data_IF_367025309856
#
_entry.id   IF_367025309856
#
_cell.length_a   1.000
_cell.length_b   1.000
_cell.length_c   1.000
_cell.angle_alpha   90.00
_cell.angle_beta   90.00
_cell.angle_gamma   90.00
#
_symmetry.space_group_name_H-M   'P 1'
#
loop_
_entity.id
_entity.type
_entity.pdbx_description
1 polymer ?
#
# COMPACT_ATOMS: atom_id res chain seq x y z
N UNK A 1 -13.70 -10.16 -25.05
CA UNK A 1 -12.93 -8.94 -26.14
C UNK A 1 -12.46 -9.59 -26.65
N UNK A 2 -12.49 -9.42 -28.27
CA UNK A 2 -11.43 -9.41 -29.35
C UNK A 2 -10.58 -8.51 -29.25
N UNK A 3 -8.97 -9.37 -28.93
CA UNK A 3 -7.65 -8.46 -28.85
C UNK A 3 -6.84 -9.10 -29.95
N UNK A 4 -7.11 -8.02 -30.92
CA UNK A 4 -6.35 -7.90 -32.22
C UNK A 4 -4.68 -7.76 -31.69
N UNK A 5 -4.31 -8.89 -31.45
CA UNK A 5 -2.71 -8.89 -31.15
C UNK A 5 -1.81 -9.94 -32.51
N UNK A 6 -0.48 -9.32 -32.31
CA UNK A 6 0.22 -10.15 -33.30
C UNK A 6 0.47 -12.12 -33.22
N UNK A 7 0.53 -12.95 -33.72
CA UNK A 7 1.14 -14.27 -33.47
C UNK A 7 1.45 -14.42 -32.51
N UNK A 8 2.39 -13.83 -32.29
CA UNK A 8 3.72 -14.23 -31.47
C UNK A 8 3.27 -14.13 -30.03
N UNK A 9 2.33 -12.38 -30.12
CA UNK A 9 1.76 -12.22 -28.69
C UNK A 9 0.55 -13.88 -28.46
N UNK A 10 -0.18 -13.67 -28.79
CA UNK A 10 -0.78 -14.88 -28.53
C UNK A 10 -0.44 -15.87 -28.31
N UNK A 11 0.57 -16.61 -29.11
CA UNK A 11 0.75 -17.61 -28.21
C UNK A 11 1.61 -17.46 -27.11
N UNK A 12 1.96 -17.12 -26.82
CA UNK A 12 2.95 -16.18 -25.31
C UNK A 12 2.15 -16.07 -23.89
N UNK A 13 0.39 -15.49 -24.75
CA UNK A 13 -0.48 -15.72 -23.91
C UNK A 13 -1.10 -16.83 -23.70
N UNK A 14 -0.94 -17.72 -24.69
CA UNK A 14 -2.10 -19.26 -24.63
C UNK A 14 -1.03 -19.92 -23.37
N UNK A 15 0.52 -19.93 -23.66
CA UNK A 15 1.35 -20.56 -22.96
C UNK A 15 1.44 -20.50 -21.54
N UNK A 16 1.30 -18.80 -21.11
CA UNK A 16 0.80 -18.26 -19.45
C UNK A 16 -0.51 -18.95 -19.17
N UNK A 17 -1.57 -18.82 -20.08
CA UNK A 17 -3.00 -19.19 -19.76
C UNK A 17 -2.75 -20.91 -19.47
N UNK A 18 -1.98 -21.58 -19.56
CA UNK A 18 -1.64 -22.88 -19.38
C UNK A 18 -1.19 -22.65 -17.68
N UNK A 19 -0.73 -22.16 -17.32
CA UNK A 19 -0.69 -21.98 -15.54
C UNK A 19 -1.61 -22.19 -14.64
N UNK A 20 -1.42 -23.01 -13.90
CA UNK A 20 -2.96 -23.32 -13.12
C UNK A 20 -3.01 -22.24 -12.25
N UNK A 21 -2.19 -21.77 -11.49
CA UNK A 21 -2.19 -20.55 -10.87
C UNK A 21 -2.59 -19.35 -11.26
N UNK A 22 -3.15 -18.39 -10.30
CA UNK A 22 -3.32 -17.23 -10.80
C UNK A 22 -2.93 -16.09 -9.54
N UNK A 23 -2.45 -14.79 -9.31
CA UNK A 23 -2.14 -13.74 -8.41
C UNK A 23 -3.21 -13.91 -7.16
N UNK A 24 -4.32 -13.95 -8.10
CA UNK A 24 -5.50 -14.29 -6.22
C UNK A 24 -5.51 -15.47 -5.72
N UNK A 25 -4.88 -16.41 -6.39
CA UNK A 25 -4.71 -18.26 -5.98
C UNK A 25 -3.87 -17.75 -4.79
N UNK A 26 -2.57 -16.97 -4.83
CA UNK A 26 -1.36 -16.81 -4.29
C UNK A 26 -1.52 -16.06 -3.34
N UNK A 27 -2.12 -14.67 -3.03
CA UNK A 27 -2.40 -13.49 -2.63
C UNK A 27 -3.84 -13.95 -1.70
N UNK A 28 -4.01 -13.28 -0.43
CA UNK A 28 -5.36 -13.49 0.37
C UNK A 28 -5.47 -11.91 0.01
N UNK A 29 -5.14 -11.01 0.29
CA UNK A 29 -5.45 -9.72 0.45
C UNK A 29 -4.10 -8.73 -0.92
N UNK A 30 -5.36 -7.88 -1.55
CA UNK A 30 -4.71 -7.60 -2.34
C UNK A 30 -6.05 -6.15 -2.28
N UNK A 31 -4.89 -4.49 -1.73
CA UNK A 31 -5.82 -3.80 -1.11
C UNK A 31 -5.49 -2.50 -1.27
N UNK A 32 -6.08 -1.59 -1.43
CA UNK A 32 -6.13 0.06 -1.45
C UNK A 32 -5.67 0.62 -0.11
N UNK A 33 -4.44 1.33 -0.33
CA UNK A 33 -4.56 2.45 0.92
C UNK A 33 -5.54 3.26 1.83
N UNK A 34 -5.34 3.79 2.51
CA UNK A 34 -5.91 4.37 3.66
C UNK A 34 -6.80 5.51 2.68
N UNK A 35 -7.83 5.82 2.81
CA UNK A 35 -8.85 7.12 2.72
C UNK A 35 -9.50 7.77 3.63
N UNK A 36 -8.92 8.84 4.28
CA UNK A 36 -8.93 9.49 5.29
C UNK A 36 -10.16 10.33 5.38
N UNK A 37 -10.61 11.02 3.83
CA UNK A 37 -11.42 11.77 3.21
C UNK A 37 -11.38 13.34 3.79
N UNK A 38 -10.09 13.50 4.52
CA UNK A 38 -9.55 15.04 4.60
C UNK A 38 -8.00 15.04 4.57
N UNK A 39 -7.28 14.31 3.27
CA UNK A 39 -5.87 14.28 3.49
C UNK A 39 -5.31 15.17 3.98
N UNK A 40 -5.01 16.76 3.89
CA UNK A 40 -4.73 17.93 4.27
C UNK A 40 -4.73 18.01 5.88
N UNK A 41 -5.58 17.35 6.85
CA UNK A 41 -5.32 17.13 7.94
C UNK A 41 -4.61 16.19 8.64
N UNK A 42 -4.82 14.96 7.69
CA UNK A 42 -4.32 13.89 8.50
C UNK A 42 -2.70 13.39 7.96
N UNK A 43 -2.82 14.17 7.01
CA UNK A 43 -1.02 13.79 6.17
C UNK A 43 0.00 15.16 6.81
N UNK A 44 1.42 14.37 7.40
CA UNK A 44 2.10 15.58 7.68
C UNK A 44 3.46 15.15 6.99
N UNK A 45 3.74 15.96 6.12
CA UNK A 45 5.08 16.42 5.07
C UNK A 45 6.36 16.51 5.81
N UNK A 46 7.46 16.47 4.71
CA UNK A 46 9.05 17.20 4.87
C UNK A 46 8.66 16.57 6.73
N UNK A 47 8.67 15.87 7.13
CA UNK A 47 8.51 15.23 8.87
C UNK A 47 10.18 14.77 9.19
N UNK A 48 10.66 15.35 10.17
CA UNK A 48 11.77 14.73 10.84
C UNK A 48 11.18 14.24 12.23
N UNK A 49 12.56 13.02 12.82
CA UNK A 49 12.09 12.45 14.35
C UNK A 49 12.95 13.51 15.02
N UNK A 50 12.58 13.93 15.50
CA UNK A 50 12.98 14.96 17.32
C UNK A 50 13.27 14.38 17.80
N UNK A 51 12.91 13.11 18.44
CA UNK A 51 13.21 12.61 19.56
C UNK A 51 12.55 11.11 19.43
N UNK A 52 12.74 10.00 19.66
CA UNK A 52 12.25 8.53 19.98
C UNK A 52 10.91 8.79 20.47
N UNK A 53 10.24 9.83 20.50
CA UNK A 53 8.79 9.71 21.09
C UNK A 53 8.08 11.10 20.29
N UNK A 54 8.67 11.49 19.55
CA UNK A 54 7.71 12.76 18.54
C UNK A 54 9.01 13.12 17.45
N UNK A 55 7.62 13.31 16.18
CA UNK A 55 8.16 13.87 15.29
C UNK A 55 7.92 15.26 14.80
N UNK A 56 8.78 16.22 14.21
CA UNK A 56 8.14 17.20 13.30
C UNK A 56 7.43 17.14 11.91
N UNK A 57 6.43 17.56 11.56
CA UNK A 57 6.09 17.67 10.22
C UNK A 57 5.08 19.08 9.90
N UNK A 58 5.28 19.40 8.45
CA UNK A 58 4.22 20.36 8.27
C UNK A 58 2.97 20.03 7.73
N UNK A 59 1.81 20.67 8.78
CA UNK A 59 0.81 20.59 8.20
C UNK A 59 0.16 20.99 7.13
N UNK A 60 -0.11 20.80 6.23
CA UNK A 60 -1.03 21.89 4.73
C UNK A 60 -2.25 22.53 5.43
N UNK A 61 -2.95 21.65 5.99
CA UNK A 61 -4.24 22.75 6.26
C UNK A 61 -4.08 23.24 7.23
N UNK A 62 -3.21 23.63 8.45
CA UNK A 62 -2.71 24.49 9.57
C UNK A 62 -1.75 25.28 9.09
N UNK A 63 -0.99 25.01 7.87
CA UNK A 63 0.13 25.63 6.78
C UNK A 63 1.39 25.75 8.25
N UNK A 64 1.40 25.25 8.69
CA UNK A 64 2.83 26.05 9.66
C UNK A 64 3.09 24.02 9.92
N UNK A 65 4.42 24.23 10.79
CA UNK A 65 5.10 23.12 11.00
C UNK A 65 4.36 22.54 12.72
N UNK A 66 4.29 21.04 13.09
CA UNK A 66 2.91 20.52 14.17
C UNK A 66 4.39 19.55 14.90
N UNK A 67 4.29 19.14 15.85
CA UNK A 67 4.73 18.34 16.40
C UNK A 67 3.73 17.50 17.27
N UNK A 68 3.91 16.07 16.77
CA UNK A 68 2.95 14.75 17.20
C UNK A 68 3.66 13.55 17.79
N UNK A 69 3.21 13.33 19.43
CA UNK A 69 3.75 11.97 19.56
C UNK A 69 3.80 11.12 18.18
N UNK A 70 5.12 10.03 17.91
CA UNK A 70 5.43 8.86 17.14
C UNK A 70 4.24 7.71 17.46
N UNK A 71 3.83 7.32 18.71
CA UNK A 71 2.57 6.63 18.61
C UNK A 71 1.54 6.79 18.13
N UNK A 72 1.01 8.42 17.79
CA UNK A 72 -0.14 8.46 16.60
C UNK A 72 0.12 8.27 15.18
N UNK A 73 1.18 8.60 14.80
CA UNK A 73 1.38 8.57 13.57
C UNK A 73 1.91 7.33 12.67
N UNK A 74 1.93 7.15 11.55
CA UNK A 74 2.35 5.83 10.96
C UNK A 74 3.83 7.12 9.56
N UNK A 75 4.19 5.80 9.05
CA UNK A 75 5.19 6.15 7.91
C UNK A 75 4.20 6.55 6.81
N UNK A 76 4.10 6.94 5.88
CA UNK A 76 2.74 7.11 4.59
C UNK A 76 3.76 7.23 3.58
N UNK A 77 3.55 6.02 2.68
CA UNK A 77 3.80 6.20 1.46
C UNK A 77 3.26 7.09 0.28
N UNK A 78 3.52 7.35 -0.90
CA UNK A 78 2.57 7.62 -2.08
C UNK A 78 3.04 6.84 -3.04
N UNK A 79 2.49 7.07 -4.53
CA UNK A 79 3.10 6.02 -5.51
C UNK A 79 4.14 6.68 -5.84
N UNK A 80 4.44 7.66 -5.69
CA UNK A 80 5.77 8.36 -6.17
C UNK A 80 6.97 7.73 -5.18
N UNK A 81 6.99 7.36 -4.32
CA UNK A 81 7.94 6.51 -3.60
C UNK A 81 7.95 5.40 -3.41
N UNK A 82 7.49 4.57 -4.38
CA UNK A 82 7.44 2.86 -4.81
C UNK A 82 7.69 2.66 -6.53
N UNK A 83 9.32 1.90 -5.82
CA UNK A 83 10.14 2.23 -7.02
C UNK A 83 10.48 0.71 -7.25
N UNK A 84 10.49 0.30 -8.41
CA UNK A 84 11.34 -1.59 -8.89
C UNK A 84 12.39 -1.91 -7.42
N UNK A 85 11.94 -2.68 -6.79
CA UNK A 85 13.61 -3.19 -6.22
C UNK A 85 14.04 -2.23 -4.97
N UNK A 86 13.58 -0.90 -4.92
CA UNK A 86 14.04 -0.24 -4.31
C UNK A 86 13.41 -0.37 -2.73
N UNK A 87 14.71 0.01 -1.59
CA UNK A 87 13.82 0.05 -0.28
C UNK A 87 13.33 1.39 0.04
N UNK A 88 11.71 0.82 0.65
CA UNK A 88 10.89 1.83 0.83
C UNK A 88 11.38 3.03 1.55
N UNK A 89 10.95 4.38 1.88
CA UNK A 89 11.52 5.79 2.34
C UNK A 89 10.23 6.31 2.40
N UNK A 90 10.51 7.14 3.09
CA UNK A 90 9.60 8.48 3.19
C UNK A 90 9.06 9.42 4.14
N UNK A 91 9.24 10.72 3.83
CA UNK A 91 9.61 11.45 4.71
C UNK A 91 8.13 12.04 5.21
N UNK A 92 6.97 11.45 4.69
CA UNK A 92 5.38 11.75 5.72
C UNK A 92 5.45 10.84 6.02
N UNK A 93 4.02 11.25 7.25
CA UNK A 93 3.12 10.02 8.21
C UNK A 93 1.61 10.61 7.84
N UNK A 94 1.46 9.90 8.14
CA UNK A 94 -0.13 9.94 8.77
C UNK A 94 -0.26 10.09 9.86
N UNK A 95 -1.39 10.70 10.37
CA UNK A 95 -1.83 11.23 11.60
C UNK A 95 -3.02 9.36 11.81
N UNK A 96 -2.62 8.20 12.96
CA UNK A 96 -3.14 7.25 12.81
C UNK A 96 -3.95 6.68 14.44
N UNK A 97 -5.18 7.42 14.37
CA UNK A 97 -5.93 7.42 15.63
C UNK A 97 -6.37 5.94 16.37
N UNK A 98 -5.66 4.92 15.90
CA UNK A 98 -6.32 3.55 15.58
C UNK A 98 -5.09 2.75 16.79
N UNK A 99 -5.57 1.88 17.57
CA UNK A 99 -4.94 0.96 18.36
C UNK A 99 -5.05 -0.43 17.66
N UNK A 100 -3.90 -1.19 17.16
CA UNK A 100 -3.81 -2.48 16.16
C UNK A 100 -3.52 -3.73 17.05
N UNK A 101 -3.49 -3.08 18.79
CA UNK A 101 -3.08 -4.55 19.87
C UNK A 101 -4.41 -5.36 19.47
N UNK A 102 -4.37 -6.42 19.16
CA UNK A 102 -5.56 -7.72 18.76
C UNK A 102 -5.99 -7.52 17.80
N UNK A 103 -5.13 -7.60 16.65
CA UNK A 103 -6.00 -8.15 15.21
C UNK A 103 -6.91 -7.14 15.01
N UNK A 104 -6.96 -6.32 15.60
CA UNK A 104 -7.93 -5.38 15.43
C UNK A 104 -7.86 -4.09 15.31
N UNK A 105 -8.33 -3.50 14.24
CA UNK A 105 -7.75 -1.63 14.28
C UNK A 105 -9.32 -1.22 15.34
N UNK A 106 -8.38 -0.47 16.78
CA UNK A 106 -9.89 0.43 17.51
C UNK A 106 -9.65 1.60 17.64
N UNK A 107 -10.64 2.32 17.42
CA UNK A 107 -10.03 4.22 17.46
C UNK A 107 -9.80 4.13 18.98
N UNK A 108 -9.15 4.82 19.12
CA UNK A 108 -8.59 5.44 20.55
C UNK A 108 -9.95 6.04 20.77
N UNK A 109 -10.19 6.14 22.07
CA UNK A 109 -11.28 7.47 22.50
C UNK A 109 -10.84 8.84 22.70
N UNK A 110 -11.51 9.70 22.65
CA UNK A 110 -11.00 11.21 22.83
C UNK A 110 -10.07 11.42 24.10
N UNK A 111 -10.55 10.92 25.47
CA UNK A 111 -9.23 10.81 26.24
C UNK A 111 -8.62 10.44 26.44
N UNK A 112 -8.31 8.87 25.71
CA UNK A 112 -7.54 8.11 25.58
C UNK A 112 -5.86 8.82 24.55
N UNK A 113 -6.86 9.72 23.43
CA UNK A 113 -5.83 10.54 22.57
C UNK A 113 -5.19 12.05 23.69
N UNK A 114 -5.76 12.58 24.17
CA UNK A 114 -5.74 13.48 25.08
C UNK A 114 -4.46 13.00 26.20
N UNK A 115 -4.09 11.83 26.84
CA UNK A 115 -3.74 11.30 28.17
C UNK A 115 -2.48 11.11 27.50
N UNK A 116 -2.52 10.03 26.33
CA UNK A 116 -0.93 9.43 25.49
C UNK A 116 -0.23 10.30 24.50
N UNK A 117 -1.45 10.82 23.76
CA UNK A 117 -1.27 11.82 22.52
C UNK A 117 -1.43 13.25 22.71
N UNK A 118 -1.12 13.99 23.74
CA UNK A 118 -1.49 15.37 23.90
C UNK A 118 -1.10 16.70 23.04
N UNK A 119 0.12 16.82 22.28
CA UNK A 119 0.18 17.27 21.27
C UNK A 119 -0.81 16.90 20.12
N UNK A 120 -0.70 15.73 19.72
CA UNK A 120 -1.60 14.94 18.48
C UNK A 120 -3.43 15.76 18.82
N UNK A 121 -3.48 15.44 20.23
CA UNK A 121 -4.57 15.79 20.43
C UNK A 121 -5.06 17.48 20.65
N UNK A 122 -4.10 18.02 20.75
CA UNK A 122 -4.29 19.47 20.19
C UNK A 122 -4.03 19.83 19.15
N UNK A 123 -3.30 19.33 18.01
CA UNK A 123 -3.23 19.58 16.72
C UNK A 123 -5.09 18.86 16.42
N UNK A 124 -5.80 17.96 16.53
CA UNK A 124 -7.09 17.41 16.14
C UNK A 124 -7.43 18.03 16.48
N UNK A 125 -7.54 19.03 17.62
CA UNK A 125 -8.53 19.75 18.12
C UNK A 125 -8.89 21.55 17.30
N UNK A 126 -7.40 21.68 16.84
CA UNK A 126 -7.35 22.90 16.19
C UNK A 126 -7.65 22.89 14.42
N UNK A 127 -7.76 21.42 14.34
CA UNK A 127 -8.77 20.61 12.70
C UNK A 127 -9.89 20.40 13.03
N UNK A 128 -11.03 20.06 14.35
CA UNK A 128 -11.57 19.81 14.39
C UNK A 128 -13.01 20.51 13.96
N UNK A 129 -13.35 21.49 13.48
CA UNK A 129 -14.80 21.95 12.57
C UNK A 129 -14.11 21.38 11.11
N UNK A 130 -13.05 21.45 10.61
CA UNK A 130 -12.99 20.87 9.65
C UNK A 130 -13.13 19.45 9.22
N UNK A 131 -12.69 18.62 9.87
CA UNK A 131 -13.08 17.42 10.37
C UNK A 131 -14.31 16.75 10.55
N UNK A 132 -15.15 17.97 11.53
CA UNK A 132 -16.52 17.70 11.62
C UNK A 132 -17.39 17.39 10.25
N UNK A 133 -16.88 18.97 9.20
CA UNK A 133 -17.61 19.36 7.79
C UNK A 133 -17.26 18.19 6.99
N UNK A 134 -16.52 16.97 6.97
CA UNK A 134 -16.44 16.47 6.34
C UNK A 134 -17.72 15.63 5.76
N UNK A 135 -17.52 15.10 4.33
CA UNK A 135 -18.61 14.48 3.62
C UNK A 135 -19.96 15.38 4.12
N UNK A 136 -20.10 16.52 3.55
CA UNK A 136 -21.42 17.58 3.81
C UNK A 136 -21.44 17.63 5.22
N UNK A 137 -20.77 17.27 6.44
CA UNK A 137 -21.18 17.83 7.70
C UNK A 137 -21.94 16.20 8.36
N UNK A 138 -21.24 15.02 7.50
CA UNK A 138 -21.99 13.50 8.23
C UNK A 138 -21.17 13.70 9.67
N UNK A 139 -19.89 14.61 10.32
CA UNK A 139 -19.66 14.35 11.37
C UNK A 139 -19.73 15.25 12.67
N UNK A 140 -20.80 16.10 11.94
CA UNK A 140 -21.09 17.18 12.45
C UNK A 140 -21.68 17.03 14.12
N UNK A 141 -22.24 16.13 14.39
CA UNK A 141 -22.59 16.12 15.86
C UNK A 141 -22.05 14.33 16.40
N UNK A 142 -20.86 14.00 15.39
CA UNK A 142 -20.50 12.58 16.19
C UNK A 142 -19.20 12.71 17.26
N UNK A 143 -18.98 12.18 17.97
CA UNK A 143 -18.30 11.98 19.20
C UNK A 143 -16.68 11.92 18.20
N UNK A 144 -17.25 10.73 18.09
CA UNK A 144 -15.66 9.99 17.06
C UNK A 144 -15.24 11.19 15.80
N UNK A 145 -15.49 12.63 15.86
CA UNK A 145 -15.42 13.00 14.52
C UNK A 145 -14.08 12.88 13.81
N UNK A 146 -13.19 12.47 15.00
CA UNK A 146 -11.37 12.38 14.38
C UNK A 146 -11.02 10.88 13.83
N UNK A 147 -12.39 10.41 13.57
CA UNK A 147 -12.05 9.01 12.80
C UNK A 147 -11.93 8.97 11.48
N UNK A 148 -10.85 8.14 10.27
CA UNK A 148 -11.88 7.98 9.26
C UNK A 148 -13.12 8.25 8.79
N UNK A 149 -12.89 8.20 7.59
CA UNK A 149 -15.33 8.16 7.32
C UNK A 149 -15.12 6.48 6.91
N UNK A 150 -14.02 6.02 5.74
CA UNK A 150 -13.92 4.98 5.82
C UNK A 150 -12.69 4.15 6.03
N UNK A 151 -12.75 3.70 7.30
CA UNK A 151 -11.57 2.72 8.16
C UNK A 151 -11.56 1.36 7.41
N UNK A 152 -11.22 1.39 6.33
CA UNK A 152 -11.08 -0.44 5.89
C UNK A 152 -9.37 -0.68 5.71
N UNK A 153 -9.17 -1.83 5.74
CA UNK A 153 -8.26 -2.39 5.79
C UNK A 153 -6.83 -1.77 7.17
N UNK A 154 -6.89 -1.33 7.48
CA UNK A 154 -6.33 -0.47 8.73
C UNK A 154 -5.35 -1.74 9.38
N UNK A 155 -5.80 -3.11 9.58
CA UNK A 155 -5.26 -4.06 10.32
C UNK A 155 -3.67 -4.39 9.25
N UNK A 156 -3.89 -4.51 7.95
CA UNK A 156 -3.33 -5.27 6.78
C UNK A 156 -2.08 -4.28 6.92
N UNK A 157 -2.19 -3.51 6.78
CA UNK A 157 -0.52 -1.87 6.93
C UNK A 157 0.56 -2.45 7.58
N UNK A 158 0.26 -2.92 9.09
CA UNK A 158 0.96 -3.46 10.02
C UNK A 158 1.69 -4.86 9.38
N UNK A 159 0.84 -5.99 8.09
CA UNK A 159 1.50 -6.96 7.79
C UNK A 159 2.72 -6.92 6.61
N UNK A 160 4.13 -7.77 6.98
CA UNK A 160 4.83 -7.97 5.98
C UNK A 160 3.81 -8.03 4.46
N UNK A 161 4.51 -7.47 3.45
CA UNK A 161 3.38 -7.09 2.04
C UNK A 161 4.30 -6.53 1.62
N UNK A 162 4.28 -7.27 -0.14
CA UNK A 162 4.36 -5.82 -1.19
C UNK A 162 3.27 -5.00 -1.38
N UNK A 163 4.32 -3.86 -2.37
CA UNK A 163 3.72 -2.62 -2.98
C UNK A 163 3.67 -2.32 -3.73
N UNK A 164 3.07 -1.74 -4.55
CA UNK A 164 3.16 -1.22 -5.74
C UNK A 164 2.21 -0.02 -6.26
N UNK A 165 2.60 1.08 -6.89
CA UNK A 165 1.33 2.09 -6.71
C UNK A 165 0.33 1.75 -8.24
N UNK A 166 -0.76 2.26 -8.16
CA UNK A 166 -1.89 1.90 -8.70
C UNK A 166 -1.69 2.34 -10.23
N UNK A 167 -0.81 3.39 -11.06
CA UNK A 167 -0.27 3.74 -12.27
C UNK A 167 0.77 3.61 -12.14
N UNK A 168 1.56 2.58 -12.98
CA UNK A 168 2.86 2.76 -13.41
C UNK A 168 3.12 2.22 -14.84
N UNK A 169 4.58 2.57 -15.19
CA UNK A 169 4.89 2.22 -16.31
C UNK A 169 6.36 1.03 -16.35
N UNK A 170 5.76 -0.44 -16.24
CA UNK A 170 6.40 -1.56 -15.86
C UNK A 170 6.04 -2.31 -14.43
N UNK A 171 6.91 -3.19 -13.98
CA UNK A 171 6.71 -3.47 -12.81
C UNK A 171 7.25 -2.69 -11.80
N UNK A 172 6.99 -1.97 -10.79
CA UNK A 172 7.10 -1.12 -9.94
C UNK A 172 6.67 -1.83 -8.38
N UNK A 173 7.25 -2.79 -8.53
CA UNK A 173 6.82 -3.69 -6.87
C UNK A 173 8.06 -3.43 -6.01
N UNK A 174 8.14 -3.37 -4.89
CA UNK A 174 8.80 -3.07 -3.51
C UNK A 174 8.34 -3.80 -2.51
N UNK A 175 8.86 -4.25 -1.49
CA UNK A 175 8.83 -4.87 -0.44
C UNK A 175 8.68 -4.46 1.39
N UNK A 176 7.92 -4.28 1.86
CA UNK A 176 7.67 -3.93 3.20
C UNK A 176 7.54 -5.50 3.98
N UNK A 177 9.01 -5.73 4.08
CA UNK A 177 9.22 -7.01 4.63
C UNK A 177 8.61 -6.92 6.68
N UNK A 178 8.45 -5.82 6.77
CA UNK A 178 8.41 -5.36 8.74
C UNK A 178 6.80 -4.77 8.62
N UNK A 179 6.05 -4.61 7.81
CA UNK A 179 4.81 -3.42 7.90
C UNK A 179 5.01 -2.47 8.19
N UNK A 180 5.76 -1.83 7.97
CA UNK A 180 6.45 -0.51 8.60
C UNK A 180 5.84 0.88 8.06
N UNK A 181 5.02 0.77 6.63
CA UNK A 181 4.65 1.79 5.62
C UNK A 181 3.16 1.35 5.67
N UNK A 182 2.73 2.45 5.93
CA UNK A 182 1.29 2.80 5.37
C UNK A 182 1.32 3.90 4.26
N UNK A 183 0.23 3.89 3.16
CA UNK A 183 -0.03 3.88 1.73
C UNK A 183 -1.37 4.55 1.58
N UNK A 184 -1.11 5.66 1.22
CA UNK A 184 -2.06 6.44 0.58
C UNK A 184 -3.13 5.39 -0.55
N UNK A 185 -4.49 6.13 -1.01
CA UNK A 185 -5.34 5.16 -1.83
C UNK A 185 -4.84 5.06 -3.50
N UNK A 186 -3.33 5.89 -3.86
CA UNK A 186 -2.42 5.20 -4.88
C UNK A 186 -1.54 4.22 -4.93
N UNK A 187 -1.67 3.27 -4.18
CA UNK A 187 -0.64 2.45 -3.52
C UNK A 187 -1.87 1.14 -3.32
N UNK A 188 -1.35 -0.10 -3.64
CA UNK A 188 -2.35 -1.36 -3.69
C UNK A 188 -0.89 -1.96 -2.58
N UNK A 189 -1.83 -2.48 -1.68
CA UNK A 189 -0.64 -3.73 -0.52
C UNK A 189 -0.75 -4.99 -1.17
N UNK A 190 -0.11 -6.07 -1.18
CA UNK A 190 -0.23 -7.66 -1.73
C UNK A 190 0.51 -8.73 -0.29
N UNK A 191 -0.84 -8.79 0.00
CA UNK A 191 -0.34 -9.66 1.36
C UNK A 191 -0.94 -11.47 0.76
N UNK A 192 0.73 -12.19 1.07
CA UNK A 192 0.51 -13.40 -0.03
C UNK A 192 -0.42 -14.59 1.71
N UNK A 193 -0.93 -15.36 1.04
CA UNK A 193 -2.25 -16.47 1.53
C UNK A 193 -0.93 -17.30 2.70
N UNK A 194 -0.99 -17.59 3.58
CA UNK A 194 -0.76 -18.28 4.97
C UNK A 194 0.10 -19.94 4.36
N UNK A 195 -0.37 -20.43 3.36
CA UNK A 195 -0.37 -21.50 2.73
C UNK A 195 0.10 -21.21 1.45
N UNK A 196 0.35 -19.99 0.99
CA UNK A 196 1.46 -19.92 -0.27
C UNK A 196 3.03 -20.34 -0.29
N UNK A 197 3.33 -21.30 -0.96
CA UNK A 197 4.94 -22.12 -0.76
C UNK A 197 5.57 -20.79 -1.31
N UNK A 198 5.26 -20.14 -2.43
CA UNK A 198 6.43 -18.91 -2.86
C UNK A 198 6.29 -18.02 -1.62
N UNK A 199 7.96 -17.45 -1.54
CA UNK A 199 8.52 -16.25 -0.57
C UNK A 199 8.38 -15.15 -1.16
N UNK A 200 8.30 -13.84 -1.34
CA UNK A 200 8.04 -13.09 -1.20
C UNK A 200 9.05 -12.19 -1.80
N UNK A 201 10.05 -12.92 -1.73
CA UNK A 201 11.45 -12.42 -2.80
C UNK A 201 11.12 -13.22 -4.29
N UNK A 202 10.63 -14.23 -4.46
CA UNK A 202 10.20 -15.01 -5.74
C UNK A 202 8.66 -14.03 -6.32
N UNK A 203 7.95 -13.96 -5.14
CA UNK A 203 7.07 -12.80 -5.77
C UNK A 203 7.26 -11.49 -6.42
N UNK A 204 8.12 -10.71 -5.88
CA UNK A 204 8.65 -9.58 -6.02
C UNK A 204 9.72 -9.85 -7.63
N UNK A 205 10.22 -10.57 -7.70
CA UNK A 205 11.11 -11.02 -9.12
C UNK A 205 10.11 -11.30 -10.08
N UNK A 206 8.99 -12.05 -9.91
CA UNK A 206 7.92 -12.50 -10.71
C UNK A 206 7.13 -11.25 -11.48
N UNK A 207 6.60 -10.17 -10.47
CA UNK A 207 6.10 -9.06 -10.51
C UNK A 207 6.93 -7.89 -11.10
N UNK A 208 8.05 -7.69 -10.75
CA UNK A 208 8.55 -7.29 -11.39
C UNK A 208 9.16 -7.13 -12.55
N UNK A 209 8.65 -8.77 -13.29
CA UNK A 209 9.59 -9.03 -14.38
C UNK A 209 8.93 -8.78 -15.77
N UNK A 210 9.82 -8.47 -16.85
CA UNK A 210 9.54 -8.28 -18.33
C UNK A 210 8.51 -9.02 -18.56
N UNK A 211 7.93 -10.35 -17.94
CA UNK A 211 6.88 -11.26 -18.48
C UNK A 211 5.75 -10.90 -17.85
N UNK A 212 5.35 -10.15 -16.59
CA UNK A 212 4.56 -9.91 -16.02
C UNK A 212 4.06 -8.21 -16.76
N UNK A 213 5.11 -7.00 -17.30
CA UNK A 213 4.68 -6.37 -17.30
C UNK A 213 4.07 -6.18 -18.71
N UNK A 214 4.79 -7.20 -19.89
CA UNK A 214 4.48 -7.96 -21.22
C UNK A 214 2.58 -8.43 -21.00
N UNK A 215 2.50 -8.99 -19.79
CA UNK A 215 0.42 -9.80 -19.31
C UNK A 215 0.10 -8.24 -19.43
N UNK A 216 0.57 -7.10 -18.25
CA UNK A 216 -0.01 -6.29 -18.21
C UNK A 216 -0.31 -4.88 -19.60
N UNK A 217 0.85 -5.10 -20.88
CA UNK A 217 0.62 -4.52 -21.70
C UNK A 217 -0.76 -5.17 -22.85
N UNK A 218 -0.54 -6.14 -22.77
CA UNK A 218 -1.36 -7.06 -23.32
C UNK A 218 -3.17 -7.33 -22.80
N UNK A 219 -3.48 -7.33 -21.54
CA UNK A 219 -4.46 -7.58 -21.06
C UNK A 219 -4.85 -6.91 -20.29
N UNK A 220 -4.60 -5.77 -19.40
CA UNK A 220 -4.53 -4.64 -18.72
C UNK A 220 -5.35 -3.41 -19.57
N UNK A 221 -5.65 -2.49 -18.68
CA UNK A 221 -6.29 -1.03 -19.34
C UNK A 221 -4.90 -0.17 -19.36
N UNK A 222 -4.38 0.33 -20.66
CA UNK A 222 -3.60 1.59 -20.81
C UNK A 222 -4.45 3.35 -20.63
N UNK A 223 -3.40 4.29 -19.91
CA UNK A 223 -3.55 5.11 -19.23
C UNK A 223 -2.65 5.92 -20.30
N UNK A 224 -2.85 7.09 -20.75
CA UNK A 224 -2.11 8.33 -21.53
C UNK A 224 -0.45 7.78 -21.16
N UNK A 225 -0.28 8.43 -21.90
CA UNK A 225 1.60 7.92 -21.55
C UNK A 225 2.00 6.93 -21.83
N UNK A 226 0.88 5.65 -22.28
CA UNK A 226 1.61 4.22 -22.05
C UNK A 226 1.79 3.82 -20.98
N UNK A 227 1.49 4.64 -19.31
CA UNK A 227 0.85 3.63 -18.34
C UNK A 227 -0.18 2.60 -17.97
N UNK A 228 0.03 2.00 -17.14
CA UNK A 228 -1.24 0.99 -17.18
C UNK A 228 -1.73 0.98 -15.25
N UNK A 229 -2.97 0.96 -15.69
CA UNK A 229 -3.66 0.67 -13.91
C UNK A 229 -3.30 -0.75 -13.50
N UNK A 230 -2.72 -0.67 -12.27
CA UNK A 230 -2.53 -1.82 -11.33
C UNK A 230 -3.96 -2.26 -10.35
N UNK A 231 -5.04 -2.11 -10.95
CA UNK A 231 -6.13 -2.53 -9.95
C UNK A 231 -5.95 -4.41 -10.16
N UNK A 232 -6.77 -4.10 -9.34
CA UNK A 232 -7.13 -6.13 -8.65
C UNK A 232 -7.80 -6.49 -10.20
N UNK A 233 -8.37 -6.19 -10.58
CA UNK A 233 -9.09 -6.63 -11.65
C UNK A 233 -8.40 -6.99 -12.56
N UNK A 234 -7.24 -6.31 -12.81
CA UNK A 234 -6.24 -6.50 -14.60
C UNK A 234 -4.58 -7.07 -13.82
N UNK A 235 -4.48 -7.00 -12.34
CA UNK A 235 -3.75 -7.79 -11.68
C UNK A 235 -3.96 -9.26 -11.28
N UNK A 236 -4.69 -9.41 -10.98
CA UNK A 236 -4.78 -10.73 -10.14
C UNK A 236 -5.12 -12.09 -11.38
N UNK A 237 -5.20 -11.52 -12.64
CA UNK A 237 -5.49 -12.47 -13.21
C UNK A 237 -3.94 -12.91 -14.01
N UNK A 238 -2.91 -12.67 -13.74
CA UNK A 238 -1.44 -12.70 -13.82
C UNK A 238 -1.49 -13.70 -13.90
N UNK A 239 -0.85 -15.32 -14.52
CA UNK A 239 -0.39 -16.26 -14.50
C UNK A 239 0.59 -16.61 -13.58
N UNK A 240 0.53 -17.45 -12.28
CA UNK A 240 1.64 -17.77 -11.61
C UNK A 240 2.50 -19.49 -11.75
N UNK A 241 3.21 -19.68 -11.81
CA UNK A 241 3.69 -21.18 -12.37
C UNK A 241 2.93 -21.96 -11.20
N UNK A 242 3.36 -23.27 -11.14
CA UNK A 242 3.13 -24.54 -10.05
C UNK A 242 3.83 -24.94 -9.23
N UNK A 243 3.56 -24.10 -8.22
CA UNK A 243 4.77 -24.63 -7.15
C UNK A 243 5.16 -25.91 -7.47
N UNK A 244 4.52 -27.33 -7.29
CA UNK A 244 4.91 -28.29 -7.29
C UNK A 244 5.97 -29.03 -9.03
N UNK A 245 5.30 -28.26 -9.76
CA UNK A 245 6.22 -28.44 -10.89
C UNK A 245 7.40 -27.87 -11.17
N UNK A 246 7.42 -26.88 -11.12
CA UNK A 246 8.59 -26.03 -10.87
C UNK A 246 9.84 -26.22 -10.15
N UNK A 247 10.79 -26.13 -11.09
CA UNK A 247 12.12 -26.80 -10.63
C UNK A 247 12.47 -25.61 -9.24
N UNK A 248 13.01 -26.01 -8.35
CA UNK A 248 13.20 -25.01 -7.26
C UNK A 248 14.46 -24.73 -7.27
N UNK A 249 15.33 -25.01 -7.95
CA UNK A 249 16.59 -24.41 -8.65
C UNK A 249 16.23 -23.35 -9.01
N UNK A 250 15.51 -22.93 -10.38
CA UNK A 250 15.14 -21.70 -10.74
C UNK A 250 14.35 -20.72 -9.47
N UNK A 251 13.52 -21.30 -8.88
CA UNK A 251 13.01 -20.43 -7.41
C UNK A 251 14.05 -19.44 -6.56
N UNK A 252 14.98 -20.42 -5.98
CA UNK A 252 16.02 -20.28 -5.51
C UNK A 252 17.00 -19.08 -6.22
N UNK A 253 17.25 -19.76 -7.33
CA UNK A 253 17.90 -18.70 -8.33
C UNK A 253 17.25 -17.27 -8.29
N UNK A 254 15.95 -16.71 -8.90
CA UNK A 254 15.33 -16.01 -8.55
C UNK A 254 15.33 -15.39 -7.39
N UNK A 255 15.03 -15.85 -6.74
CA UNK A 255 15.15 -15.23 -5.00
C UNK A 255 16.89 -14.67 -4.88
N UNK A 256 17.88 -15.63 -4.87
CA UNK A 256 19.04 -14.83 -4.70
C UNK A 256 19.61 -13.77 -5.33
N UNK A 257 19.17 -13.40 -7.16
CA UNK A 257 18.83 -12.51 -7.73
C UNK A 257 18.79 -11.18 -7.18
N UNK A 258 17.36 -11.83 -6.50
CA UNK A 258 16.13 -10.47 -5.50
C UNK A 258 17.20 -10.22 -4.55
N UNK A 259 18.04 -11.14 -3.79
CA UNK A 259 17.91 -10.87 -2.12
C UNK A 259 20.21 -10.01 -2.91
N UNK A 260 20.27 -10.13 -4.08
CA UNK A 260 21.64 -9.58 -4.71
C UNK A 260 21.35 -7.60 -4.67
N UNK A 261 19.69 -7.33 -5.12
CA UNK A 261 19.51 -6.27 -5.66
C UNK A 261 18.73 -5.35 -4.87
N UNK A 262 17.93 -6.01 -3.94
CA UNK A 262 18.15 -5.83 -2.48
C UNK A 262 19.35 -5.23 -1.14
#
# INVERSE_FOLDING_TARGET
>A
AWVLTNKKVNTVLEKLNKCPYRLSDVFDKIFQGIATSKDDVYFLYDCRVINPFEIEGYSKYLKKNVVIENGLVKPLLKGEDVHRYEPLSSDRFVIFPYDLSNDKAKLFSEQQIATLFPKGYLYLKECEDELRGREKGRLKNDILWYRYIYPKNLTLFAKEKLVAPEISYGGNFSYDLNGQYYSTTKIYGYIKKANCLYSYKFLLGLLNSNLFWFFIQNTGYVLRGGYYTFKTNYVSPFPVPNYEAIDMRQVSMVENIVDDIL
#
